data_IF_831372098330
#
_entry.id   IF_831372098330
#
_cell.length_a   1.000
_cell.length_b   1.000
_cell.length_c   1.000
_cell.angle_alpha   90.00
_cell.angle_beta   90.00
_cell.angle_gamma   90.00
#
_symmetry.space_group_name_H-M   'P 1'
#
loop_
_entity.id
_entity.type
_entity.pdbx_description
1 polymer ?
#
# COMPACT_ATOMS: atom_id res chain seq x y z
N UNK A 1 -1.57 -30.33 -47.46
CA UNK A 1 0.28 -30.51 -46.71
C UNK A 1 1.12 -29.51 -47.03
N UNK A 2 1.48 -29.17 -45.75
CA UNK A 2 2.31 -29.02 -44.65
C UNK A 2 3.49 -29.16 -45.52
N UNK A 3 4.32 -28.10 -44.88
CA UNK A 3 5.75 -28.26 -44.53
C UNK A 3 6.22 -27.54 -42.96
N UNK A 4 6.56 -28.67 -42.04
CA UNK A 4 7.63 -28.23 -41.72
C UNK A 4 8.82 -29.36 -41.67
N UNK A 5 10.04 -29.18 -41.53
CA UNK A 5 10.66 -29.24 -40.24
C UNK A 5 11.79 -28.52 -40.07
N UNK A 6 12.43 -28.69 -38.59
CA UNK A 6 13.62 -28.61 -37.68
C UNK A 6 14.42 -27.86 -38.21
N UNK A 7 15.28 -27.11 -37.17
CA UNK A 7 16.47 -27.45 -36.53
C UNK A 7 16.59 -27.35 -34.68
N UNK A 8 17.26 -28.18 -34.81
CA UNK A 8 17.68 -28.72 -33.42
C UNK A 8 19.23 -28.60 -33.13
N UNK A 9 18.76 -28.18 -31.64
CA UNK A 9 20.78 -28.33 -30.88
C UNK A 9 21.86 -28.19 -31.28
N UNK A 10 22.85 -27.21 -30.45
CA UNK A 10 23.98 -27.71 -29.69
C UNK A 10 24.08 -26.03 -29.23
N UNK A 11 24.81 -25.93 -28.02
CA UNK A 11 25.59 -26.75 -26.42
C UNK A 11 25.38 -25.81 -25.59
N UNK A 12 25.61 -26.71 -24.86
CA UNK A 12 26.04 -26.28 -23.35
C UNK A 12 27.59 -25.75 -23.25
N UNK A 13 28.02 -24.86 -22.69
CA UNK A 13 29.15 -24.70 -21.67
C UNK A 13 29.28 -23.10 -21.54
N UNK A 14 29.03 -22.78 -20.22
CA UNK A 14 30.13 -22.05 -19.23
C UNK A 14 29.34 -21.66 -18.11
N UNK A 15 29.59 -22.63 -16.76
CA UNK A 15 29.87 -22.24 -15.43
C UNK A 15 31.46 -21.42 -15.42
N UNK A 16 31.69 -20.70 -14.48
CA UNK A 16 32.51 -19.49 -14.07
C UNK A 16 32.81 -18.24 -14.93
N UNK A 17 32.62 -17.23 -14.13
CA UNK A 17 33.87 -16.22 -14.04
C UNK A 17 32.97 -14.93 -13.79
N UNK A 18 33.36 -14.79 -12.35
CA UNK A 18 32.21 -13.46 -11.57
C UNK A 18 33.63 -12.45 -12.29
N UNK A 19 32.60 -11.39 -13.01
CA UNK A 19 32.94 -10.09 -12.63
C UNK A 19 32.35 -9.21 -13.46
N UNK A 20 31.06 -8.58 -13.07
CA UNK A 20 30.52 -7.56 -13.58
C UNK A 20 29.04 -6.98 -12.44
N UNK A 21 28.97 -6.19 -11.79
CA UNK A 21 28.02 -5.53 -11.06
C UNK A 21 26.86 -5.20 -12.00
N UNK A 22 27.07 -4.48 -13.17
CA UNK A 22 26.17 -3.97 -13.90
C UNK A 22 24.96 -4.44 -14.65
N UNK A 23 24.94 -5.88 -14.10
CA UNK A 23 23.64 -6.99 -15.30
C UNK A 23 22.79 -7.05 -14.19
N UNK A 24 22.35 -6.54 -12.60
CA UNK A 24 21.76 -6.60 -11.43
C UNK A 24 20.39 -5.64 -11.57
N UNK A 25 20.51 -4.78 -12.65
CA UNK A 25 19.90 -3.30 -12.41
C UNK A 25 18.39 -3.05 -13.76
N UNK A 26 17.98 -4.65 -14.04
CA UNK A 26 16.80 -4.72 -14.27
C UNK A 26 15.34 -5.34 -14.55
N UNK A 27 15.30 -5.43 -12.93
CA UNK A 27 14.45 -5.95 -12.64
C UNK A 27 13.32 -5.15 -11.46
N UNK A 28 12.52 -4.77 -11.92
CA UNK A 28 11.67 -3.99 -10.71
C UNK A 28 10.96 -2.27 -11.13
N UNK A 29 9.81 -2.21 -11.91
CA UNK A 29 8.72 -0.61 -11.53
C UNK A 29 7.53 -1.54 -12.36
N UNK A 30 6.52 -2.00 -11.56
CA UNK A 30 5.14 -1.58 -12.06
C UNK A 30 3.97 -1.76 -10.46
N UNK A 31 4.92 -1.28 -9.66
CA UNK A 31 4.77 -1.38 -8.10
C UNK A 31 3.50 -0.21 -7.92
N UNK A 32 2.31 -0.53 -9.25
CA UNK A 32 1.54 1.42 -9.09
C UNK A 32 2.05 1.75 -10.45
N UNK A 33 2.00 1.43 -11.40
CA UNK A 33 2.51 2.16 -12.98
C UNK A 33 3.11 3.01 -13.53
N UNK A 34 3.51 3.34 -14.74
CA UNK A 34 5.02 4.22 -14.93
C UNK A 34 6.69 4.12 -14.39
N UNK A 35 7.25 2.93 -15.13
CA UNK A 35 8.25 3.59 -15.83
C UNK A 35 8.35 3.04 -17.20
N UNK A 36 7.99 4.75 -17.61
CA UNK A 36 8.38 4.80 -19.23
C UNK A 36 8.05 5.97 -19.56
N UNK A 37 9.05 7.12 -19.43
CA UNK A 37 8.64 8.59 -19.49
C UNK A 37 10.49 9.25 -19.41
N UNK A 38 11.30 8.56 -20.60
CA UNK A 38 12.59 8.78 -20.47
C UNK A 38 13.12 8.85 -22.09
N UNK A 39 12.67 9.69 -22.70
CA UNK A 39 12.61 10.52 -23.96
C UNK A 39 11.83 11.09 -24.96
N UNK A 40 12.30 11.72 -25.30
CA UNK A 40 11.43 12.98 -25.43
C UNK A 40 10.50 13.05 -26.21
N UNK A 41 9.61 13.60 -26.79
CA UNK A 41 8.78 14.45 -27.82
C UNK A 41 8.37 15.73 -27.08
N UNK A 42 8.77 16.47 -27.43
CA UNK A 42 7.67 17.76 -27.10
C UNK A 42 5.82 18.00 -28.16
N UNK A 43 5.22 17.76 -27.06
CA UNK A 43 3.67 18.31 -27.82
C UNK A 43 2.96 18.81 -26.55
N UNK A 44 2.77 20.12 -26.85
CA UNK A 44 2.28 21.44 -25.75
C UNK A 44 0.70 21.06 -26.06
N UNK A 45 -0.08 20.56 -24.85
CA UNK A 45 -1.16 20.58 -24.52
C UNK A 45 -1.17 20.79 -23.09
N UNK A 46 -1.41 21.86 -22.69
CA UNK A 46 -1.37 22.45 -20.97
C UNK A 46 -3.06 21.57 -20.36
N UNK A 47 -3.45 21.04 -19.28
CA UNK A 47 -4.61 20.66 -18.32
C UNK A 47 -4.32 22.05 -17.49
N UNK A 48 -5.26 22.93 -17.70
CA UNK A 48 -5.47 23.93 -16.49
C UNK A 48 -6.43 23.34 -15.47
N UNK A 49 -5.35 23.62 -13.95
CA UNK A 49 -6.40 23.44 -12.81
C UNK A 49 -7.46 24.23 -12.72
N UNK A 50 -8.25 24.11 -11.89
CA UNK A 50 -9.62 25.14 -12.15
C UNK A 50 -9.53 25.41 -10.53
N UNK A 51 -8.28 26.13 -9.69
CA UNK A 51 -8.69 27.01 -8.60
C UNK A 51 -10.24 28.57 -8.78
N UNK A 52 -11.17 28.09 -7.85
CA UNK A 52 -11.36 29.10 -7.11
C UNK A 52 -12.20 30.67 -7.61
N UNK A 53 -13.40 30.45 -7.73
CA UNK A 53 -14.29 32.03 -8.03
C UNK A 53 -14.49 32.32 -6.49
N UNK A 54 -13.62 33.43 -5.79
CA UNK A 54 -14.15 34.25 -4.24
C UNK A 54 -15.77 34.69 -4.75
N UNK A 55 -16.72 34.79 -4.66
CA UNK A 55 -17.84 35.97 -3.98
C UNK A 55 -18.10 35.51 -2.68
N UNK A 56 -18.49 36.54 -1.60
CA UNK A 56 -18.89 36.30 -0.08
C UNK A 56 -20.48 36.19 -0.21
N UNK A 57 -20.42 35.40 1.10
CA UNK A 57 -22.05 36.04 1.45
C UNK A 57 -21.94 35.54 3.22
N UNK A 58 -21.66 36.34 4.04
CA UNK A 58 -21.45 36.31 5.77
C UNK A 58 -22.69 35.51 6.14
N UNK A 59 -22.61 34.48 6.85
CA UNK A 59 -23.05 33.74 7.98
C UNK A 59 -22.07 33.40 9.59
N UNK A 60 -22.78 34.25 9.61
CA UNK A 60 -22.39 34.15 11.66
C UNK A 60 -22.86 32.85 12.17
N UNK A 61 -22.32 32.15 12.56
CA UNK A 61 -22.61 31.43 13.73
C UNK A 61 -21.46 31.23 14.45
N UNK A 62 -21.61 32.32 15.69
CA UNK A 62 -21.05 31.21 17.37
C UNK A 62 -21.28 29.97 17.58
N UNK A 63 -19.90 29.31 17.43
CA UNK A 63 -19.60 27.87 18.39
C UNK A 63 -18.69 27.93 19.02
N UNK A 64 -18.66 28.59 20.36
CA UNK A 64 -17.74 28.18 21.17
C UNK A 64 -17.49 26.83 22.14
N UNK A 65 -16.33 26.29 21.16
CA UNK A 65 -15.93 25.33 21.69
C UNK A 65 -13.90 25.40 21.99
N UNK A 66 -13.58 25.54 22.91
CA UNK A 66 -12.26 26.00 23.66
C UNK A 66 -10.94 24.97 22.32
N UNK A 67 -10.41 25.61 21.95
CA UNK A 67 -8.98 24.94 20.95
C UNK A 67 -8.55 24.30 22.03
N UNK A 68 -8.08 23.50 22.99
CA UNK A 68 -6.65 22.58 23.50
C UNK A 68 -5.52 22.55 22.18
N UNK A 69 -5.05 23.81 21.96
CA UNK A 69 -3.76 23.67 21.25
C UNK A 69 -2.64 22.40 21.54
N UNK A 70 -2.42 21.54 20.67
CA UNK A 70 -1.52 20.45 20.65
C UNK A 70 -0.66 21.13 20.21
N UNK A 71 0.51 21.06 20.60
CA UNK A 71 1.73 21.58 20.74
C UNK A 71 2.44 21.01 19.32
N UNK A 72 3.18 21.61 18.62
CA UNK A 72 3.29 20.96 17.68
C UNK A 72 5.24 20.34 18.07
N UNK A 73 5.27 19.28 18.31
CA UNK A 73 6.61 18.18 19.37
C UNK A 73 7.59 18.80 18.32
N UNK A 74 8.28 19.04 18.33
CA UNK A 74 9.59 19.30 17.53
C UNK A 74 10.90 17.87 18.09
N UNK A 75 10.15 16.47 17.14
CA UNK A 75 10.93 16.03 17.33
C UNK A 75 12.18 16.19 16.33
N UNK A 76 13.54 15.82 17.41
CA UNK A 76 14.95 16.08 16.88
C UNK A 76 15.18 15.19 16.06
N UNK A 77 15.26 15.13 14.85
CA UNK A 77 15.61 14.22 13.42
C UNK A 77 17.04 13.30 13.72
N UNK A 78 17.73 13.50 14.71
CA UNK A 78 19.11 13.35 15.15
C UNK A 78 18.57 11.44 15.56
N UNK A 79 17.53 11.79 16.44
CA UNK A 79 17.29 10.21 17.70
C UNK A 79 16.46 9.15 16.89
N UNK A 80 15.55 9.51 15.99
CA UNK A 80 14.60 8.74 15.16
C UNK A 80 15.11 7.67 14.68
N UNK A 81 16.03 7.19 15.01
CA UNK A 81 16.43 5.73 15.18
C UNK A 81 15.02 4.99 15.33
N UNK A 82 14.94 3.93 14.20
CA UNK A 82 13.52 3.38 14.23
C UNK A 82 13.94 2.23 15.98
N UNK A 83 12.57 1.88 16.32
CA UNK A 83 12.71 1.30 17.67
C UNK A 83 14.30 -0.38 17.27
N UNK A 84 15.06 -0.41 17.56
CA UNK A 84 16.13 -1.71 16.85
C UNK A 84 15.15 -3.10 16.74
N UNK A 85 15.06 -2.91 15.70
CA UNK A 85 14.30 -4.27 15.11
C UNK A 85 12.62 -3.88 15.29
N UNK A 86 11.94 -2.70 14.99
CA UNK A 86 10.98 -2.51 14.46
C UNK A 86 11.07 -2.69 12.56
N UNK A 87 10.12 -3.56 12.11
CA UNK A 87 10.19 -3.32 10.50
C UNK A 87 9.37 -1.86 10.03
N UNK A 88 10.34 -1.52 9.00
CA UNK A 88 8.93 -0.17 8.66
C UNK A 88 7.84 -0.03 8.50
N UNK A 89 6.70 -0.96 8.80
CA UNK A 89 5.21 -1.26 8.42
C UNK A 89 5.12 -1.61 9.66
N UNK A 90 5.48 -2.63 10.44
CA UNK A 90 4.92 -3.51 11.18
C UNK A 90 4.08 -3.12 12.53
N UNK A 91 4.23 -1.47 12.73
CA UNK A 91 3.17 -0.87 13.83
C UNK A 91 2.18 -0.74 12.96
N UNK A 92 2.22 -0.26 11.81
CA UNK A 92 1.00 -0.12 11.15
C UNK A 92 0.37 -1.27 11.21
N UNK A 93 0.45 -2.77 10.67
CA UNK A 93 -0.29 -3.67 10.88
C UNK A 93 -0.33 -4.39 12.27
N UNK A 94 0.23 -3.62 13.24
CA UNK A 94 -0.13 -4.49 14.47
C UNK A 94 -1.17 -3.49 15.05
N UNK A 95 -1.14 -1.84 14.97
CA UNK A 95 -1.92 -0.99 15.12
C UNK A 95 -3.43 -1.23 14.62
N UNK A 96 -3.30 -1.47 13.00
CA UNK A 96 -4.93 -1.80 12.81
C UNK A 96 -5.82 -3.06 13.19
N UNK A 97 -4.55 -4.41 13.13
CA UNK A 97 -5.18 -5.78 14.06
C UNK A 97 -5.81 -5.39 14.92
N UNK A 98 -4.92 -5.07 16.08
CA UNK A 98 -5.54 -4.42 17.27
C UNK A 98 -7.00 -3.64 17.22
N UNK A 99 -6.93 -2.53 16.65
CA UNK A 99 -8.53 -1.48 16.52
C UNK A 99 -9.21 -2.53 15.68
N UNK A 100 -9.26 -3.20 14.70
CA UNK A 100 -10.07 -3.93 14.22
C UNK A 100 -10.51 -5.64 14.95
N UNK A 101 -9.72 -5.75 15.47
CA UNK A 101 -10.28 -6.82 16.49
C UNK A 101 -10.99 -6.33 17.91
N UNK A 102 -10.57 -5.43 18.29
CA UNK A 102 -11.44 -4.94 19.16
C UNK A 102 -12.74 -4.15 19.14
N UNK A 103 -12.93 -3.37 17.86
CA UNK A 103 -14.47 -3.17 17.16
C UNK A 103 -15.38 -3.66 17.40
N UNK A 104 -15.51 -5.00 17.48
CA UNK A 104 -16.78 -5.92 17.75
C UNK A 104 -17.00 -6.05 16.26
N UNK A 105 -16.45 -5.58 15.27
CA UNK A 105 -16.64 -6.22 13.85
C UNK A 105 -16.20 -7.04 13.22
N UNK A 106 -15.42 -7.40 13.87
CA UNK A 106 -14.29 -8.75 13.13
C UNK A 106 -14.19 -9.87 14.27
N UNK A 107 -13.82 -10.87 13.69
CA UNK A 107 -13.36 -12.11 14.39
C UNK A 107 -12.30 -12.97 13.44
N UNK A 108 -11.63 -13.22 14.49
CA UNK A 108 -10.46 -13.95 13.93
C UNK A 108 -10.61 -14.85 12.81
N UNK A 109 -9.92 -15.11 11.82
CA UNK A 109 -10.46 -16.14 10.68
C UNK A 109 -8.88 -16.75 10.51
N UNK A 110 -8.75 -18.47 10.55
CA UNK A 110 -8.00 -18.74 10.09
C UNK A 110 -7.17 -18.81 8.94
N UNK A 111 -5.75 -18.33 8.91
CA UNK A 111 -4.99 -18.96 7.31
C UNK A 111 -4.54 -20.03 7.19
N UNK A 112 -4.74 -20.53 6.08
CA UNK A 112 -4.29 -22.29 5.69
C UNK A 112 -2.42 -21.57 6.44
N UNK A 113 -2.33 -22.50 7.10
CA UNK A 113 -0.72 -22.46 7.83
C UNK A 113 0.90 -22.62 6.83
N UNK A 114 0.15 -23.56 5.30
CA UNK A 114 1.15 -23.46 4.55
C UNK A 114 0.76 -21.78 3.78
N UNK A 115 -0.21 -21.19 3.57
CA UNK A 115 -0.21 -19.25 3.34
C UNK A 115 0.39 -18.49 4.18
N UNK A 116 0.25 -19.02 5.40
CA UNK A 116 0.43 -17.88 6.58
C UNK A 116 1.54 -17.34 6.38
N UNK A 117 2.76 -18.04 6.13
CA UNK A 117 3.93 -17.37 6.20
C UNK A 117 4.44 -18.21 5.01
N UNK A 118 5.51 -17.40 5.02
CA UNK A 118 6.62 -18.28 4.11
C UNK A 118 7.94 -16.85 3.93
N UNK A 119 9.03 -17.77 3.72
CA UNK A 119 10.64 -16.70 3.67
C UNK A 119 11.14 -16.94 2.33
N UNK A 120 11.88 -16.19 1.76
CA UNK A 120 12.84 -16.14 0.56
C UNK A 120 14.13 -15.57 1.04
N UNK A 121 15.79 -16.15 0.39
CA UNK A 121 16.76 -15.43 0.83
C UNK A 121 16.39 -14.07 0.22
N UNK A 122 17.15 -13.10 0.92
CA UNK A 122 17.27 -11.90 0.60
C UNK A 122 18.70 -11.54 -0.02
N UNK A 123 18.75 -11.53 -1.64
CA UNK A 123 19.72 -11.50 -2.64
C UNK A 123 20.29 -10.15 -2.44
N UNK A 124 21.80 -10.10 -2.35
CA UNK A 124 22.31 -9.03 -2.36
C UNK A 124 22.41 -8.15 -0.48
N UNK A 125 22.20 -8.96 0.33
CA UNK A 125 22.12 -8.50 1.66
C UNK A 125 22.74 -9.65 2.46
N UNK A 126 23.49 -9.12 3.62
CA UNK A 126 24.40 -10.51 4.36
C UNK A 126 23.78 -11.86 4.51
N UNK A 127 24.41 -12.87 4.41
CA UNK A 127 24.16 -14.42 4.47
C UNK A 127 23.51 -14.38 5.41
N UNK A 128 22.41 -15.34 5.21
CA UNK A 128 21.12 -15.91 6.27
C UNK A 128 20.23 -14.36 6.17
N UNK A 129 20.17 -13.72 5.59
CA UNK A 129 18.93 -12.26 5.37
C UNK A 129 17.94 -12.90 4.94
N UNK A 130 16.79 -12.77 4.92
CA UNK A 130 15.45 -13.41 4.37
C UNK A 130 14.21 -12.34 3.90
N UNK A 131 13.62 -12.43 3.25
CA UNK A 131 12.52 -11.85 3.09
C UNK A 131 11.50 -12.69 3.44
N UNK A 132 11.03 -12.28 4.64
CA UNK A 132 9.77 -12.84 5.28
C UNK A 132 8.57 -12.07 5.12
N UNK A 133 7.47 -13.00 4.38
CA UNK A 133 6.06 -12.87 4.32
C UNK A 133 4.84 -13.80 5.19
N UNK A 134 4.34 -12.58 5.81
CA UNK A 134 3.17 -13.16 6.90
C UNK A 134 2.05 -12.10 6.52
N UNK A 135 0.71 -13.44 6.74
CA UNK A 135 -0.58 -12.82 6.41
C UNK A 135 -1.41 -13.22 7.25
N UNK A 136 -2.36 -12.03 7.69
CA UNK A 136 -3.30 -12.28 8.55
C UNK A 136 -4.59 -12.12 7.87
N UNK A 137 -5.73 -12.62 8.62
CA UNK A 137 -7.22 -12.52 8.42
C UNK A 137 -7.97 -12.59 9.41
N UNK A 138 -9.13 -11.85 9.25
CA UNK A 138 -10.56 -11.66 9.87
C UNK A 138 -11.22 -11.64 9.04
N UNK A 139 -12.33 -12.37 9.34
CA UNK A 139 -13.39 -12.09 8.85
C UNK A 139 -14.45 -11.11 10.02
N UNK A 140 -16.06 -10.69 8.99
CA UNK A 140 -16.80 -9.95 9.57
C UNK A 140 -17.92 -10.41 10.25
N UNK A 141 -18.32 -9.72 11.57
CA UNK A 141 -18.64 -10.34 12.25
C UNK A 141 -20.49 -9.48 12.13
N UNK A 142 -20.45 -8.61 11.37
CA UNK A 142 -21.60 -8.10 11.17
C UNK A 142 -21.77 -7.95 9.97
N UNK A 143 -23.21 -7.35 9.35
CA UNK A 143 -23.51 -8.03 7.86
C UNK A 143 -22.59 -6.63 6.87
N UNK A 144 -22.40 -6.03 7.08
CA UNK A 144 -22.08 -4.69 6.52
C UNK A 144 -20.59 -4.81 6.28
N UNK A 145 -19.72 -6.03 6.91
CA UNK A 145 -18.55 -5.75 7.01
C UNK A 145 -18.32 -7.41 6.21
N UNK A 146 -17.28 -7.86 4.83
CA UNK A 146 -16.94 -9.16 4.69
C UNK A 146 -15.41 -9.37 5.58
N UNK A 147 -14.68 -8.42 5.43
CA UNK A 147 -13.61 -9.20 5.85
C UNK A 147 -12.30 -8.33 5.84
N UNK A 148 -11.29 -8.45 6.24
CA UNK A 148 -9.97 -7.60 6.53
C UNK A 148 -8.76 -8.85 6.55
N UNK A 149 -7.82 -8.49 5.52
CA UNK A 149 -6.86 -8.78 5.31
C UNK A 149 -5.41 -8.00 5.28
N UNK A 150 -4.38 -8.47 6.13
CA UNK A 150 -3.35 -7.81 5.28
C UNK A 150 -2.24 -9.09 4.87
N UNK A 151 -0.98 -8.63 4.07
CA UNK A 151 0.35 -9.07 3.94
C UNK A 151 1.36 -8.14 4.57
N UNK A 152 2.29 -8.66 5.07
CA UNK A 152 3.37 -7.95 5.65
C UNK A 152 4.60 -8.46 5.46
N UNK A 153 5.60 -7.89 4.28
CA UNK A 153 6.70 -8.27 3.97
C UNK A 153 7.61 -7.66 4.20
N UNK A 154 8.82 -7.80 5.18
CA UNK A 154 10.04 -7.60 5.70
C UNK A 154 10.97 -8.41 5.52
N UNK A 155 12.37 -7.41 5.15
CA UNK A 155 13.32 -8.26 5.14
C UNK A 155 14.47 -8.14 6.77
N UNK A 156 14.48 -9.83 6.90
CA UNK A 156 15.01 -10.24 8.61
C UNK A 156 16.59 -9.43 7.97
N UNK A 157 17.06 -9.21 9.41
CA UNK A 157 18.81 -9.46 9.16
C UNK A 157 18.99 -11.15 9.82
N UNK A 158 20.34 -11.62 9.42
CA UNK A 158 20.54 -12.71 10.12
C UNK A 158 20.88 -13.07 11.22
N UNK A 159 20.71 -13.70 12.29
CA UNK A 159 20.83 -14.10 13.84
C UNK A 159 19.64 -14.72 14.55
N UNK A 160 20.12 -15.14 15.94
CA UNK A 160 19.19 -15.42 16.42
C UNK A 160 17.99 -14.50 17.06
N UNK A 161 18.27 -13.36 16.72
CA UNK A 161 17.17 -12.09 17.05
C UNK A 161 16.46 -12.00 15.30
N UNK A 162 15.56 -13.06 15.24
CA UNK A 162 14.54 -13.09 14.11
C UNK A 162 13.82 -11.80 13.95
N UNK A 163 13.38 -10.87 14.96
CA UNK A 163 12.47 -9.52 14.74
C UNK A 163 13.03 -8.02 14.23
N UNK A 164 14.68 -8.57 13.98
CA UNK A 164 15.70 -7.72 13.12
C UNK A 164 15.45 -7.47 11.83
N UNK A 165 15.02 -6.09 11.54
CA UNK A 165 15.34 -5.55 9.67
C UNK A 165 15.94 -4.77 9.59
N UNK A 166 16.05 -4.87 8.05
CA UNK A 166 16.72 -4.67 7.11
C UNK A 166 16.02 -3.22 6.55
N UNK A 167 15.87 -1.69 6.99
CA UNK A 167 15.27 -0.76 6.23
C UNK A 167 15.29 -0.08 5.23
N UNK A 168 16.82 -0.89 4.65
CA UNK A 168 17.13 -0.88 2.82
C UNK A 168 16.82 -1.84 1.95
N UNK A 169 16.39 -3.34 3.07
CA UNK A 169 15.42 -4.23 1.89
C UNK A 169 14.11 -3.91 1.42
N UNK A 170 13.41 -5.52 1.04
CA UNK A 170 12.11 -5.40 1.22
C UNK A 170 10.88 -5.14 2.19
N UNK A 171 10.29 -3.51 2.43
CA UNK A 171 9.09 -3.61 3.36
C UNK A 171 8.02 -3.10 2.80
N UNK A 172 6.86 -4.10 3.10
CA UNK A 172 5.40 -3.93 2.08
C UNK A 172 4.31 -4.45 3.38
N UNK A 173 3.72 -3.33 3.13
CA UNK A 173 2.44 -3.34 3.70
C UNK A 173 1.21 -3.53 2.67
N UNK A 174 0.80 -4.28 2.48
CA UNK A 174 -0.80 -4.39 2.00
C UNK A 174 -1.52 -4.55 2.65
N UNK A 175 -2.84 -3.86 3.16
CA UNK A 175 -3.63 -3.84 4.01
C UNK A 175 -5.27 -3.53 3.44
N UNK A 176 -6.08 -4.59 3.20
CA UNK A 176 -7.48 -4.38 2.61
C UNK A 176 -8.49 -4.16 3.76
N UNK A 177 -9.91 -3.46 3.92
CA UNK A 177 -10.82 -3.91 4.83
C UNK A 177 -12.44 -4.07 3.73
N UNK A 178 -12.65 -5.18 3.36
CA UNK A 178 -13.79 -5.10 2.39
C UNK A 178 -14.85 -5.02 3.43
N UNK A 179 -15.52 -4.34 2.71
CA UNK A 179 -17.24 -4.38 3.36
C UNK A 179 -17.77 -5.64 2.50
N UNK A 180 -19.53 -5.24 3.17
CA UNK A 180 -20.05 -6.88 2.30
C UNK A 180 -20.01 -6.27 1.01
N UNK A 181 -20.34 -7.06 0.41
CA UNK A 181 -20.85 -6.75 -1.75
C UNK A 181 -21.39 -6.66 -1.33
N UNK A 182 -22.62 -6.71 -0.94
CA UNK A 182 -24.13 -6.29 -1.06
C UNK A 182 -23.94 -4.84 -0.33
N UNK A 183 -23.29 -3.99 -0.46
CA UNK A 183 -23.50 -2.35 0.06
C UNK A 183 -22.59 -2.04 -0.77
N UNK A 184 -22.76 -0.13 -0.31
CA UNK A 184 -21.86 0.84 -1.65
C UNK A 184 -20.47 1.33 -0.88
N UNK A 185 -20.34 0.89 0.69
CA UNK A 185 -19.16 1.27 0.84
C UNK A 185 -17.97 1.41 0.61
N UNK A 186 -17.11 2.40 0.72
CA UNK A 186 -15.45 2.05 0.06
C UNK A 186 -14.43 1.07 0.90
N UNK A 187 -13.73 0.31 0.17
CA UNK A 187 -12.80 -0.68 0.58
C UNK A 187 -11.80 -0.13 0.99
N UNK A 188 -11.29 0.27 2.27
CA UNK A 188 -10.43 0.51 2.90
C UNK A 188 -8.81 0.09 2.59
N UNK A 189 -8.14 0.74 1.62
CA UNK A 189 -6.97 0.06 1.39
C UNK A 189 -5.67 0.64 1.57
N UNK A 190 -4.79 0.16 2.36
CA UNK A 190 -3.55 1.29 2.30
C UNK A 190 -2.21 -0.19 1.86
N UNK A 191 -1.98 0.50 0.91
CA UNK A 191 -0.23 -0.47 -0.54
C UNK A 191 0.60 0.50 0.39
N UNK A 192 1.26 0.17 1.43
CA UNK A 192 2.83 0.79 1.59
C UNK A 192 4.08 -0.62 0.97
N UNK A 193 4.87 0.67 0.31
CA UNK A 193 5.77 -0.33 -0.76
C UNK A 193 7.22 0.25 0.02
N UNK A 194 8.66 0.15 -0.24
CA UNK A 194 9.74 0.50 0.42
C UNK A 194 10.29 -0.66 -0.37
N UNK A 195 11.17 -0.60 -1.38
CA UNK A 195 12.32 -1.14 -2.03
C UNK A 195 13.79 -0.94 -1.51
N UNK A 196 14.62 -1.90 -2.20
CA UNK A 196 16.12 -1.59 -2.22
C UNK A 196 16.31 -0.09 -2.69
N UNK A 197 17.56 1.01 -2.67
CA UNK A 197 17.54 1.83 -2.94
C UNK A 197 17.05 2.88 -2.86
N UNK A 198 15.97 2.98 -1.10
CA UNK A 198 15.03 3.90 -0.92
C UNK A 198 14.09 4.46 -1.34
N UNK A 199 13.30 3.66 -2.69
CA UNK A 199 12.02 3.91 -3.27
C UNK A 199 11.05 3.77 -2.41
N UNK A 200 9.93 4.47 -2.08
CA UNK A 200 8.71 4.10 -1.30
C UNK A 200 7.87 5.05 -2.45
N UNK A 201 6.73 4.16 -2.23
CA UNK A 201 5.09 4.00 -2.86
C UNK A 201 4.33 3.79 -1.94
N UNK A 202 3.35 4.67 -1.59
CA UNK A 202 2.40 5.10 -0.21
C UNK A 202 0.96 4.72 -1.41
N UNK A 203 0.46 4.32 -0.94
CA UNK A 203 -1.41 4.38 -1.23
C UNK A 203 -1.94 4.42 0.15
N UNK A 204 -2.67 5.15 0.49
CA UNK A 204 -3.74 5.52 2.00
C UNK A 204 -5.15 5.63 0.77
N UNK A 205 -6.13 5.11 1.34
CA UNK A 205 -7.48 5.26 0.30
C UNK A 205 -8.32 5.14 1.09
N UNK A 206 -10.04 5.15 0.96
CA UNK A 206 -11.27 5.00 1.14
C UNK A 206 -11.48 4.24 0.04
N UNK A 207 -11.36 3.76 -1.09
CA UNK A 207 -11.21 3.22 -2.15
C UNK A 207 -12.95 2.93 -2.66
N UNK A 208 -13.34 3.80 -3.36
CA UNK A 208 -15.16 3.76 -3.74
C UNK A 208 -15.31 2.66 -4.47
N UNK A 209 -16.27 1.63 -4.18
CA UNK A 209 -17.35 0.85 -5.24
C UNK A 209 -18.50 1.49 -5.98
N UNK A 210 -18.27 2.62 -5.75
CA UNK A 210 -19.70 3.05 -6.93
C UNK A 210 -19.36 4.21 -7.30
N UNK A 211 -19.94 4.72 -8.41
CA UNK A 211 -19.62 6.22 -9.17
C UNK A 211 -20.25 7.98 -8.11
N UNK A 212 -21.41 7.20 -7.32
CA UNK A 212 -21.67 8.05 -6.44
C UNK A 212 -20.82 7.36 -5.32
N UNK A 213 -20.14 8.61 -5.03
CA UNK A 213 -18.76 9.03 -3.99
C UNK A 213 -19.21 9.25 -2.83
N UNK A 214 -20.65 8.99 -2.61
CA UNK A 214 -21.22 10.02 -1.52
C UNK A 214 -20.64 9.77 0.17
N UNK A 215 -19.92 8.71 0.50
CA UNK A 215 -18.86 8.48 1.22
C UNK A 215 -17.55 9.33 1.68
N UNK A 216 -17.01 10.31 0.27
CA UNK A 216 -16.01 10.49 0.60
C UNK A 216 -16.04 11.53 1.36
N UNK A 217 -17.10 12.37 1.76
CA UNK A 217 -17.01 13.76 2.29
C UNK A 217 -16.56 13.22 3.56
N UNK A 218 -16.44 12.11 4.51
CA UNK A 218 -16.39 11.50 5.79
C UNK A 218 -14.52 12.04 5.91
N UNK A 219 -13.84 12.18 4.75
CA UNK A 219 -12.51 12.00 4.36
C UNK A 219 -12.30 13.80 4.59
N UNK A 220 -13.00 14.76 4.15
CA UNK A 220 -12.54 16.16 4.09
C UNK A 220 -11.75 16.68 5.15
N UNK A 221 -11.72 16.58 6.18
CA UNK A 221 -11.22 17.08 7.40
C UNK A 221 -10.22 16.29 7.68
N UNK A 222 -9.49 14.67 7.27
CA UNK A 222 -8.72 14.20 7.33
C UNK A 222 -7.48 14.83 6.67
N UNK A 223 -8.06 14.96 4.80
CA UNK A 223 -7.17 15.24 4.01
C UNK A 223 -6.88 16.77 3.94
N UNK A 224 -7.73 17.72 4.68
CA UNK A 224 -6.95 19.11 5.32
C UNK A 224 -6.19 19.14 5.66
N UNK A 225 -6.30 18.24 7.04
CA UNK A 225 -5.91 18.30 8.55
C UNK A 225 -4.32 17.70 8.31
N UNK A 226 -3.88 16.60 7.31
CA UNK A 226 -2.98 16.26 7.23
C UNK A 226 -1.76 17.01 6.21
N UNK A 227 -2.05 18.23 5.94
CA UNK A 227 -1.13 18.76 4.76
C UNK A 227 -0.48 17.81 3.85
N UNK A 228 -1.51 17.05 3.00
CA UNK A 228 -1.15 15.68 2.20
C UNK A 228 -0.40 16.26 0.71
N UNK A 229 -0.60 17.36 0.46
CA UNK A 229 -0.11 17.73 -0.93
C UNK A 229 1.35 18.17 -0.72
N UNK A 230 1.54 18.52 0.31
CA UNK A 230 3.51 19.07 0.83
C UNK A 230 4.04 18.10 1.78
N UNK A 231 3.61 17.15 2.60
CA UNK A 231 4.32 16.27 3.04
C UNK A 231 4.24 14.88 1.60
N UNK A 232 3.10 14.73 1.24
CA UNK A 232 3.05 13.65 0.49
C UNK A 232 2.56 14.34 -1.03
N UNK A 233 3.63 15.05 -2.19
CA UNK A 233 3.01 15.23 -2.86
C UNK A 233 2.68 13.79 -4.03
N UNK A 234 1.85 14.41 -4.86
CA UNK A 234 0.64 13.56 -5.35
C UNK A 234 1.93 12.03 -6.54
N UNK A 235 1.49 11.26 -6.30
CA UNK A 235 2.33 10.20 -6.71
C UNK A 235 2.80 9.62 -8.74
N UNK A 236 1.62 11.11 -9.12
CA UNK A 236 1.71 10.75 -10.50
C UNK A 236 0.55 10.32 -10.98
N UNK A 237 0.14 9.78 -12.53
CA UNK A 237 -0.40 9.32 -13.18
C UNK A 237 -0.74 8.01 -12.64
N UNK A 238 -2.12 7.29 -13.10
CA UNK A 238 -2.81 6.40 -12.64
C UNK A 238 -3.09 5.32 -13.85
N UNK A 239 -3.16 4.17 -14.36
CA UNK A 239 -3.75 3.38 -15.62
C UNK A 239 -5.29 4.08 -15.41
N UNK A 240 -5.93 4.37 -16.38
CA UNK A 240 -7.67 4.05 -16.50
C UNK A 240 -8.27 3.15 -15.73
N UNK A 241 -7.98 1.74 -16.17
CA UNK A 241 -8.43 0.53 -15.27
C UNK A 241 -8.65 0.86 -13.88
N UNK A 242 -7.79 1.60 -13.23
CA UNK A 242 -7.46 1.63 -11.73
C UNK A 242 -8.11 2.79 -11.17
N UNK A 243 -8.36 3.64 -12.06
CA UNK A 243 -8.52 5.13 -11.34
C UNK A 243 -10.23 5.14 -11.02
N UNK A 244 -10.81 4.72 -10.82
CA UNK A 244 -12.03 4.41 -10.56
C UNK A 244 -12.23 4.24 -9.35
N UNK A 245 -11.06 3.27 -9.01
CA UNK A 245 -11.60 2.57 -7.77
C UNK A 245 -10.13 3.26 -7.01
N UNK A 246 -9.75 5.09 -6.87
CA UNK A 246 -8.89 5.68 -6.43
C UNK A 246 -9.82 7.23 -5.98
N UNK A 247 -9.95 7.10 -4.57
CA UNK A 247 -10.64 8.18 -4.39
C UNK A 247 -9.88 9.75 -4.30
N UNK A 248 -10.72 11.07 -4.76
CA UNK A 248 -10.09 11.90 -5.19
C UNK A 248 -9.37 12.63 -3.57
N UNK A 249 -9.80 12.05 -2.32
CA UNK A 249 -9.22 11.94 -0.79
C UNK A 249 -8.15 11.24 -0.98
N UNK A 250 -7.50 10.63 -1.28
CA UNK A 250 -6.22 9.48 -1.54
C UNK A 250 -5.29 9.97 -1.24
N UNK A 251 -4.20 9.74 -0.28
CA UNK A 251 -2.81 9.28 0.37
C UNK A 251 -2.07 9.01 -1.21
N UNK A 252 -1.34 9.21 -1.93
CA UNK A 252 -1.09 8.74 -2.82
C UNK A 252 0.39 9.26 -3.74
N UNK A 253 1.45 8.53 -3.18
CA UNK A 253 2.49 9.61 -3.09
C UNK A 253 3.95 8.35 -4.36
N UNK A 254 4.88 9.08 -4.18
CA UNK A 254 6.54 8.47 -4.53
C UNK A 254 7.07 9.37 -3.98
N UNK A 255 8.55 8.79 -2.66
CA UNK A 255 9.11 9.27 -2.36
C UNK A 255 10.60 8.54 -2.57
N UNK A 256 12.25 9.73 -2.63
CA UNK A 256 12.99 8.60 -3.15
C UNK A 256 14.25 9.19 -1.79
N UNK A 257 14.98 8.42 -1.42
CA UNK A 257 16.17 8.69 -0.39
C UNK A 257 16.63 9.60 -1.71
N UNK A 258 16.80 10.82 -1.34
CA UNK A 258 17.72 11.40 -2.00
C UNK A 258 19.42 11.98 -1.77
N UNK A 259 20.07 10.89 -2.24
CA UNK A 259 21.60 11.45 -2.19
C UNK A 259 21.90 12.60 -2.68
N UNK A 260 21.52 12.81 -3.63
CA UNK A 260 21.68 14.23 -4.63
C UNK A 260 21.13 15.58 -4.30
N UNK A 261 20.39 15.47 -3.69
CA UNK A 261 19.66 17.23 -2.92
C UNK A 261 20.59 17.94 -1.61
N UNK A 262 21.29 18.62 -2.14
CA UNK A 262 21.79 19.32 -0.67
C UNK A 262 20.58 20.71 -0.02
N UNK A 263 19.26 20.00 0.04
CA UNK A 263 18.67 20.99 0.30
C UNK A 263 17.24 20.28 1.70
N UNK A 264 17.21 20.36 2.49
CA UNK A 264 16.11 20.30 3.40
C UNK A 264 15.18 19.08 3.17
N UNK A 265 15.27 18.17 2.66
CA UNK A 265 14.21 17.30 2.48
C UNK A 265 14.13 16.18 3.44
N UNK A 266 13.25 16.02 4.33
CA UNK A 266 13.29 15.24 5.53
C UNK A 266 13.32 13.69 5.06
N UNK A 267 14.01 12.84 6.02
CA UNK A 267 14.26 11.69 5.54
C UNK A 267 13.16 10.67 5.02
N UNK A 268 12.57 10.35 4.01
CA UNK A 268 11.25 9.69 3.93
C UNK A 268 10.85 8.48 4.89
N UNK A 269 11.76 7.74 5.88
CA UNK A 269 11.47 6.61 6.79
C UNK A 269 11.25 7.40 8.21
N UNK A 270 11.81 8.40 8.58
CA UNK A 270 10.88 9.73 8.91
C UNK A 270 9.64 10.05 9.09
N UNK A 271 9.07 10.62 7.91
CA UNK A 271 8.04 10.55 7.33
C UNK A 271 7.01 9.38 6.99
N UNK A 272 7.47 8.61 6.79
CA UNK A 272 6.64 7.28 7.40
C UNK A 272 6.26 6.77 8.09
N UNK A 273 7.51 7.13 9.52
CA UNK A 273 7.01 6.03 10.72
C UNK A 273 6.46 7.65 11.61
N UNK A 274 6.06 8.71 11.43
CA UNK A 274 5.91 10.00 12.08
C UNK A 274 4.48 10.49 11.21
N UNK A 275 4.46 10.88 10.31
CA UNK A 275 3.27 11.55 9.13
C UNK A 275 2.38 10.71 8.98
N UNK A 276 3.39 9.39 8.35
CA UNK A 276 2.09 8.95 7.20
C UNK A 276 1.59 7.26 8.97
N UNK A 277 2.25 7.50 9.73
CA UNK A 277 1.51 6.83 10.97
C UNK A 277 0.59 7.50 11.08
N UNK A 278 0.90 8.60 11.50
CA UNK A 278 -0.43 9.61 12.51
C UNK A 278 -1.36 9.70 10.96
N UNK A 279 -1.17 10.06 9.87
CA UNK A 279 -2.60 9.84 8.85
C UNK A 279 -3.03 8.47 8.54
N UNK A 280 -2.86 7.48 8.57
CA UNK A 280 -2.59 6.19 8.94
C UNK A 280 -4.19 6.14 10.13
N UNK A 281 -3.70 6.10 11.19
CA UNK A 281 -4.38 5.88 12.34
C UNK A 281 -5.68 6.63 12.19
N UNK A 282 -5.53 8.06 11.66
CA UNK A 282 -6.43 8.69 11.54
C UNK A 282 -7.61 8.50 10.56
N UNK A 283 -6.84 7.89 9.38
CA UNK A 283 -8.05 7.70 8.07
C UNK A 283 -8.38 6.45 8.53
N UNK A 284 -8.27 5.19 9.35
CA UNK A 284 -8.67 3.87 9.65
C UNK A 284 -9.60 4.13 10.86
N UNK A 285 -9.21 5.14 12.15
CA UNK A 285 -10.58 5.71 12.55
C UNK A 285 -11.87 6.37 12.13
N UNK A 286 -11.73 6.98 10.56
CA UNK A 286 -12.72 7.26 10.05
C UNK A 286 -13.26 6.30 9.45
N UNK A 287 -12.73 5.40 8.95
CA UNK A 287 -13.70 4.21 8.21
C UNK A 287 -14.20 3.25 8.90
N UNK A 288 -13.47 2.75 10.49
CA UNK A 288 -13.93 2.00 11.31
C UNK A 288 -15.45 2.78 11.99
N UNK A 289 -15.25 4.49 12.04
CA UNK A 289 -16.57 4.84 12.46
C UNK A 289 -17.88 5.05 11.73
N UNK A 290 -16.65 4.79 10.03
CA UNK A 290 -18.31 4.74 9.27
C UNK A 290 -19.14 3.26 9.00
N UNK A 291 -17.97 2.39 9.52
CA UNK A 291 -18.62 0.71 9.52
C UNK A 291 -19.56 0.48 10.66
N UNK A 292 -19.27 1.44 11.77
CA UNK A 292 -20.00 1.83 13.09
C UNK A 292 -21.72 2.22 12.68
N UNK A 293 -21.56 3.47 11.80
CA UNK A 293 -22.54 4.06 11.62
C UNK A 293 -23.15 3.63 10.57
N UNK A 294 -22.94 2.45 9.42
CA UNK A 294 -23.72 2.20 8.49
C UNK A 294 -24.79 1.10 9.12
N UNK A 295 -26.33 1.61 8.61
CA UNK A 295 -27.50 1.29 8.82
C UNK A 295 -28.17 0.26 7.89
N UNK A 296 -27.67 1.43 6.20
CA UNK A 296 -28.22 1.13 5.25
C UNK A 296 -28.05 -0.44 4.06
N UNK A 297 -28.69 -1.62 5.16
CA UNK A 297 -28.31 -3.10 4.45
C UNK A 297 -29.41 -3.26 3.02
N UNK A 298 -29.83 -2.24 2.64
CA UNK A 298 -30.39 -2.65 1.40
C UNK A 298 -29.18 -2.91 -0.02
N UNK A 299 -29.46 -4.28 -1.00
CA UNK A 299 -28.29 -4.71 -1.08
C UNK A 299 -28.62 -3.59 -2.26
N UNK A 300 -26.76 -3.10 -2.75
CA UNK A 300 -26.65 -2.06 -3.52
C UNK A 300 -25.64 -2.94 -4.95
N UNK A 301 -25.74 -3.01 -5.66
CA UNK A 301 -25.06 -2.69 -7.38
C UNK A 301 -23.47 -1.81 -7.17
N UNK A 302 -22.63 -2.57 -7.08
CA UNK A 302 -20.99 -2.15 -6.59
C UNK A 302 -20.80 -2.50 -7.76
N UNK A 303 -19.01 -1.79 -7.59
CA UNK A 303 -17.79 -2.81 -8.23
C UNK A 303 -16.70 -3.58 -7.58
N UNK A 304 -17.77 -4.16 -6.49
CA UNK A 304 -16.36 -5.45 -5.62
C UNK A 304 -15.99 -6.41 -6.46
N UNK A 305 -16.69 -6.89 -6.87
CA UNK A 305 -16.83 -8.09 -7.41
C UNK A 305 -15.69 -8.23 -8.41
N UNK A 306 -15.80 -7.02 -9.63
CA UNK A 306 -14.85 -6.27 -10.47
C UNK A 306 -13.80 -6.21 -9.79
N UNK A 307 -13.88 -5.45 -9.00
CA UNK A 307 -12.09 -4.93 -8.45
C UNK A 307 -11.66 -6.14 -7.60
N UNK A 308 -12.28 -7.24 -6.83
CA UNK A 308 -11.51 -8.04 -6.56
C UNK A 308 -10.87 -9.25 -7.81
N UNK A 309 -11.73 -9.45 -8.85
CA UNK A 309 -11.70 -10.22 -10.31
C UNK A 309 -10.31 -9.43 -10.74
N UNK A 310 -10.05 -7.89 -10.75
CA UNK A 310 -9.04 -6.92 -10.99
C UNK A 310 -7.75 -7.21 -10.71
N UNK A 311 -7.76 -7.43 -9.44
CA UNK A 311 -7.13 -7.34 -8.57
C UNK A 311 -6.19 -8.70 -8.42
N UNK A 312 -6.98 -10.19 -8.22
CA UNK A 312 -6.55 -11.22 -8.67
C UNK A 312 -5.88 -11.62 -9.83
N UNK A 313 -6.22 -11.05 -10.95
CA UNK A 313 -5.50 -10.82 -12.52
C UNK A 313 -4.49 -10.30 -12.54
N UNK A 314 -4.60 -9.00 -12.40
CA UNK A 314 -3.72 -8.13 -12.29
C UNK A 314 -3.04 -7.46 -11.37
N UNK A 315 -2.60 -8.73 -10.19
CA UNK A 315 -2.02 -7.91 -8.64
C UNK A 315 -0.55 -7.55 -9.55
N UNK A 316 0.40 -6.75 -9.32
CA UNK A 316 1.22 -6.15 -9.32
C UNK A 316 2.12 -6.83 -8.59
N UNK A 317 1.92 -7.08 -7.47
CA UNK A 317 3.30 -7.94 -7.16
C UNK A 317 3.68 -9.48 -6.99
N UNK A 318 2.14 -9.76 -7.77
CA UNK A 318 2.61 -11.26 -8.23
C UNK A 318 3.94 -11.31 -9.07
N UNK A 319 4.61 -10.99 -10.16
CA UNK A 319 6.18 -11.09 -10.19
C UNK A 319 6.98 -11.66 -9.17
N UNK A 320 7.14 -10.73 -8.38
CA UNK A 320 8.10 -10.27 -7.83
C UNK A 320 7.60 -11.47 -6.38
N UNK A 321 6.80 -11.85 -5.89
CA UNK A 321 6.10 -13.13 -5.53
C UNK A 321 6.44 -14.02 -5.85
N UNK A 322 6.35 -14.13 -6.92
CA UNK A 322 6.90 -15.60 -7.94
C UNK A 322 8.05 -15.78 -7.93
N UNK A 323 8.78 -14.51 -7.84
CA UNK A 323 10.71 -14.45 -7.66
C UNK A 323 10.70 -15.24 -6.23
N UNK A 324 10.02 -14.70 -5.44
CA UNK A 324 10.35 -14.66 -3.51
C UNK A 324 10.15 -16.10 -3.32
N UNK A 325 8.96 -17.09 -3.88
CA UNK A 325 8.23 -17.98 -2.89
C UNK A 325 8.08 -18.78 -3.80
N UNK A 326 8.08 -18.65 -5.03
CA UNK A 326 7.61 -19.75 -6.13
C UNK A 326 6.43 -19.47 -6.21
N UNK A 327 5.73 -20.11 -7.51
CA UNK A 327 4.59 -20.00 -8.47
C UNK A 327 3.46 -20.64 -7.54
N UNK A 328 3.41 -22.03 -7.26
CA UNK A 328 2.45 -22.16 -6.44
C UNK A 328 1.65 -21.83 -5.18
N UNK A 329 3.06 -21.47 -4.59
CA UNK A 329 2.69 -20.68 -3.21
C UNK A 329 1.73 -19.24 -3.55
N UNK A 330 2.38 -18.88 -4.48
CA UNK A 330 1.81 -17.24 -4.58
C UNK A 330 0.66 -17.57 -5.34
N UNK A 331 0.20 -18.59 -6.49
CA UNK A 331 -1.30 -18.79 -6.65
C UNK A 331 -2.00 -18.76 -5.95
N UNK A 332 -2.03 -19.75 -5.34
CA UNK A 332 -2.58 -19.89 -3.73
C UNK A 332 -2.87 -18.78 -2.46
N UNK A 333 -1.91 -18.18 -2.56
CA UNK A 333 -2.26 -16.98 -1.00
C UNK A 333 -2.88 -15.83 -1.41
N UNK A 334 -2.75 -15.59 -2.99
CA UNK A 334 -3.25 -14.74 -3.93
C UNK A 334 -5.00 -15.14 -3.95
N UNK A 335 -5.28 -16.02 -4.23
CA UNK A 335 -6.37 -16.65 -4.19
C UNK A 335 -7.42 -17.38 -3.16
N UNK A 336 -7.05 -17.46 -2.35
CA UNK A 336 -7.26 -18.19 -0.84
C UNK A 336 -7.21 -17.12 -0.35
N UNK A 337 -6.25 -16.28 0.18
CA UNK A 337 -5.80 -15.35 1.42
C UNK A 337 -6.23 -13.64 0.93
N UNK A 338 -5.41 -13.27 0.46
CA UNK A 338 -5.53 -12.17 -0.17
C UNK A 338 -6.59 -11.31 -0.78
N UNK A 339 -7.20 -12.18 -2.38
CA UNK A 339 -8.39 -12.05 -3.02
C UNK A 339 -9.38 -13.16 -3.52
N UNK A 340 -9.97 -13.64 -2.46
CA UNK A 340 -10.86 -14.88 -1.98
C UNK A 340 -11.62 -14.26 -3.14
N UNK A 341 -12.55 -15.32 -3.83
CA UNK A 341 -13.90 -15.02 -4.82
C UNK A 341 -14.93 -14.99 -3.53
N UNK A 342 -15.59 -13.75 -3.65
CA UNK A 342 -16.84 -13.70 -2.56
C UNK A 342 -17.92 -15.00 -2.71
#
# INVERSE_FOLDING_TARGET
MKLVPAWTMMTRNAIFSARNPSHFLEVTALFCILLASGRGARTNTAFVNPQNPRNGLTFTSSFSGTSQHAGRVTVNEENLALPTGSGLYREFSRHAWEKLQSSGLFVQEPVEEECASNTAPARGLPSGSVVQMEVQALRGSLPQVAYARYALLETLKAGNDANVTHHDGIQVLNLVIFPSTTTDLPVFGADFVSLPGGKHLLLLDAQPMTEDVHYEHYWSDWYQSNHISEIFPWGGDMPEAVQRYVSSKALWTRMASSEDNAGEKRNPVIIIQTDLMAAFQAHLEVYIQLLHDYTDLESKDNWSAEYLDYRLTNDPARPMLKSLYGEEWTERVLKTVLFPSP
#
